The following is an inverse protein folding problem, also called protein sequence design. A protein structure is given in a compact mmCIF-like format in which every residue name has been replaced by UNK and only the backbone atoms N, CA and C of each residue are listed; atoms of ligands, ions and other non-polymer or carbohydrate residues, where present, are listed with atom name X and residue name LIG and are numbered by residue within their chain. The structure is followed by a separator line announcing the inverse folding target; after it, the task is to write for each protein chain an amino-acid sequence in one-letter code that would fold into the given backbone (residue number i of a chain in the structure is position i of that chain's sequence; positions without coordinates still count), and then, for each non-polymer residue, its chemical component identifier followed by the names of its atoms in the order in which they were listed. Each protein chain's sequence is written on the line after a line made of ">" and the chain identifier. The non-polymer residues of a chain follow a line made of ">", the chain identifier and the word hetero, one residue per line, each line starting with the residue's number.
data_IF_103131191232
#
_entry.id   IF_103131191232
#
_cell.length_a   1.000
_cell.length_b   1.000
_cell.length_c   1.000
_cell.angle_alpha   90.00
_cell.angle_beta   90.00
_cell.angle_gamma   90.00
#
_symmetry.space_group_name_H-M   'P 1'
#
loop_
_entity.id
_entity.type
_entity.pdbx_description
1 polymer ?
#
# COMPACT_ATOMS: atom_id res chain seq x y z
N UNK A 1 -29.70 27.89 16.81
CA UNK A 1 -29.32 28.24 15.11
C UNK A 1 -28.65 27.04 14.90
N UNK A 2 -27.50 26.68 15.33
CA UNK A 2 -26.33 25.50 14.96
C UNK A 2 -26.92 24.27 14.09
N UNK A 3 -27.81 23.58 15.32
CA UNK A 3 -28.64 22.76 14.99
C UNK A 3 -29.36 22.35 13.69
N UNK A 4 -30.16 23.58 13.32
CA UNK A 4 -30.78 23.90 12.30
C UNK A 4 -30.15 23.68 11.28
N UNK A 5 -29.38 24.61 11.34
CA UNK A 5 -28.42 24.50 9.48
C UNK A 5 -27.45 23.28 9.40
N UNK A 6 -27.31 22.43 10.46
CA UNK A 6 -26.84 21.04 10.31
C UNK A 6 -27.54 20.24 9.75
N UNK A 7 -28.90 20.55 10.65
CA UNK A 7 -29.43 19.33 9.93
C UNK A 7 -30.51 19.72 8.77
N UNK A 8 -30.40 21.09 8.34
CA UNK A 8 -31.05 21.05 6.99
C UNK A 8 -29.70 20.45 5.53
N UNK A 9 -28.48 20.86 6.51
CA UNK A 9 -27.43 20.04 5.37
C UNK A 9 -27.58 18.28 5.05
N UNK A 10 -28.28 17.54 6.28
CA UNK A 10 -28.41 16.37 5.62
C UNK A 10 -29.50 16.28 5.57
N UNK A 11 -30.71 17.42 5.35
CA UNK A 11 -31.84 16.88 4.30
C UNK A 11 -31.33 17.09 3.00
N UNK A 12 -30.68 18.24 3.17
CA UNK A 12 -30.38 18.83 1.17
C UNK A 12 -29.77 17.27 0.76
N UNK A 13 -28.94 17.01 1.39
CA UNK A 13 -27.90 15.52 0.55
C UNK A 13 -28.82 14.93 1.10
N UNK A 14 -29.88 14.35 1.75
CA UNK A 14 -30.89 13.36 1.23
C UNK A 14 -31.96 13.32 0.02
N UNK A 15 -32.37 14.75 -0.15
CA UNK A 15 -32.89 14.81 -0.79
C UNK A 15 -32.23 14.73 -2.60
N UNK A 16 -30.95 15.35 -2.63
CA UNK A 16 -30.44 15.22 -3.69
C UNK A 16 -30.24 13.42 -3.85
N UNK A 17 -29.53 12.44 -3.01
CA UNK A 17 -29.71 11.51 -3.37
C UNK A 17 -30.64 10.35 -3.84
N UNK A 18 -31.62 11.18 -2.98
CA UNK A 18 -33.20 10.62 -3.42
C UNK A 18 -33.46 11.01 -5.34
N UNK A 19 -33.12 12.13 -5.49
CA UNK A 19 -33.41 12.24 -6.84
C UNK A 19 -32.39 11.79 -7.74
N UNK A 20 -31.16 11.84 -7.28
CA UNK A 20 -30.21 10.79 -8.15
C UNK A 20 -30.49 9.54 -8.39
N UNK A 21 -30.95 8.60 -7.32
CA UNK A 21 -31.78 7.28 -7.55
C UNK A 21 -33.34 7.72 -8.25
N UNK A 22 -34.12 8.57 -8.62
CA UNK A 22 -35.39 8.16 -8.92
C UNK A 22 -35.52 8.84 -10.42
N UNK A 23 -34.54 10.26 -10.44
CA UNK A 23 -34.23 10.93 -11.99
C UNK A 23 -32.88 10.72 -12.88
N UNK A 24 -31.86 10.28 -11.53
CA UNK A 24 -30.41 9.94 -12.51
C UNK A 24 -29.94 11.95 -12.62
N UNK A 25 -30.45 12.32 -11.69
CA UNK A 25 -29.92 13.67 -12.02
C UNK A 25 -28.66 14.06 -11.20
N UNK A 26 -27.49 13.95 -11.94
CA UNK A 26 -26.20 14.11 -11.67
C UNK A 26 -25.57 15.57 -11.20
N UNK A 27 -25.99 16.66 -12.15
CA UNK A 27 -25.80 17.89 -11.78
C UNK A 27 -26.33 18.19 -10.37
N UNK A 28 -27.38 18.08 -9.84
CA UNK A 28 -27.77 17.78 -9.11
C UNK A 28 -27.23 17.92 -7.70
N UNK A 29 -27.09 16.70 -8.10
CA UNK A 29 -26.00 15.69 -7.27
C UNK A 29 -24.44 17.00 -6.88
N UNK A 30 -23.71 16.67 -7.72
CA UNK A 30 -22.57 17.23 -7.44
C UNK A 30 -22.59 19.02 -6.85
N UNK A 31 -23.73 19.26 -6.98
CA UNK A 31 -23.93 20.62 -7.11
C UNK A 31 -24.08 20.95 -5.37
N UNK A 32 -24.99 19.84 -4.86
CA UNK A 32 -25.48 19.77 -3.74
C UNK A 32 -23.79 19.59 -2.87
N UNK A 33 -23.32 18.63 -3.07
CA UNK A 33 -22.27 17.93 -2.52
C UNK A 33 -21.10 18.96 -2.22
N UNK A 34 -21.15 20.26 -3.21
CA UNK A 34 -20.34 21.30 -2.74
C UNK A 34 -20.81 21.85 -2.21
N UNK A 35 -22.30 22.62 -2.40
CA UNK A 35 -22.84 23.32 -1.53
C UNK A 35 -23.41 22.90 0.56
N UNK A 36 -23.24 21.51 0.19
CA UNK A 36 -23.37 21.34 2.13
C UNK A 36 -22.21 21.40 2.28
N UNK A 37 -21.04 20.77 1.31
CA UNK A 37 -19.54 20.88 2.27
C UNK A 37 -18.88 22.59 2.56
N UNK A 38 -19.35 23.32 1.79
CA UNK A 38 -19.52 24.68 1.97
C UNK A 38 -20.20 25.43 3.29
N UNK A 39 -21.71 24.83 3.19
CA UNK A 39 -22.09 25.36 4.61
C UNK A 39 -21.42 24.88 5.74
N UNK A 40 -20.51 23.79 5.19
CA UNK A 40 -20.10 22.95 6.79
C UNK A 40 -18.71 23.43 7.37
N UNK A 41 -17.72 24.14 6.00
CA UNK A 41 -17.35 25.19 6.31
C UNK A 41 -17.24 26.41 6.82
N UNK A 42 -18.03 26.67 6.17
CA UNK A 42 -18.81 28.72 7.08
C UNK A 42 -18.78 27.89 8.59
N UNK A 43 -19.91 26.83 9.10
CA UNK A 43 -20.40 26.32 10.14
C UNK A 43 -18.69 26.32 11.15
N UNK A 44 -17.88 25.59 10.58
CA UNK A 44 -16.34 25.54 10.84
C UNK A 44 -15.68 27.00 11.46
N UNK A 45 -15.81 27.65 10.47
CA UNK A 45 -15.50 29.22 11.08
C UNK A 45 -16.12 30.07 11.82
N UNK A 46 -17.43 29.43 12.33
CA UNK A 46 -17.96 30.20 13.16
C UNK A 46 -19.04 31.54 12.43
N UNK A 47 -19.36 30.97 10.96
CA UNK A 47 -20.40 31.98 10.02
C UNK A 47 -19.95 32.85 10.37
N UNK A 48 -18.98 33.72 9.71
CA UNK A 48 -18.64 34.58 9.12
C UNK A 48 -19.94 35.96 8.60
N UNK A 49 -20.14 34.92 7.53
CA UNK A 49 -21.54 35.84 6.95
C UNK A 49 -22.82 35.84 7.36
N UNK A 50 -23.03 35.68 8.77
CA UNK A 50 -24.33 36.18 9.73
C UNK A 50 -23.59 36.79 10.92
N UNK A 51 -22.41 37.75 10.54
CA UNK A 51 -21.81 39.13 11.18
C UNK A 51 -20.84 38.06 12.19
N UNK A 52 -20.72 37.01 12.61
CA UNK A 52 -19.53 36.65 13.48
C UNK A 52 -17.96 37.20 13.04
N UNK A 53 -17.15 36.94 14.26
CA UNK A 53 -15.78 36.82 13.83
C UNK A 53 -15.44 35.45 13.14
N UNK A 54 -14.91 35.97 12.12
CA UNK A 54 -13.99 34.65 11.66
C UNK A 54 -13.13 34.21 12.24
N UNK A 55 -13.65 32.93 13.05
CA UNK A 55 -12.47 32.48 13.82
C UNK A 55 -13.32 30.68 13.92
N UNK A 56 -11.91 29.80 14.07
CA UNK A 56 -12.88 28.38 14.18
C UNK A 56 -13.40 28.14 15.60
N UNK A 57 -14.62 27.43 15.11
CA UNK A 57 -15.50 27.31 16.61
C UNK A 57 -14.60 26.92 17.85
N UNK A 58 -15.10 27.07 18.88
CA UNK A 58 -14.47 26.66 20.06
C UNK A 58 -15.15 24.99 20.28
N UNK A 59 -16.41 25.04 20.28
CA UNK A 59 -17.19 23.62 20.73
C UNK A 59 -17.73 23.07 19.56
N UNK A 60 -17.06 21.81 19.31
CA UNK A 60 -17.83 21.20 18.00
C UNK A 60 -18.78 20.49 17.44
N UNK A 61 -19.89 20.75 18.98
CA UNK A 61 -21.60 20.71 19.06
C UNK A 61 -22.07 19.32 18.02
N UNK A 62 -21.97 18.50 18.09
CA UNK A 62 -22.05 17.43 17.10
C UNK A 62 -21.90 17.58 15.46
N UNK A 63 -21.08 19.01 15.18
CA UNK A 63 -20.72 19.16 14.14
C UNK A 63 -19.69 17.78 13.50
N UNK A 64 -19.09 17.25 13.80
CA UNK A 64 -18.57 15.70 13.43
C UNK A 64 -19.14 14.61 13.05
N UNK A 65 -20.28 14.71 14.13
CA UNK A 65 -21.39 13.76 13.33
C UNK A 65 -22.07 13.65 12.42
N UNK A 66 -22.56 14.80 12.45
CA UNK A 66 -23.49 15.48 11.01
C UNK A 66 -22.11 15.23 9.52
N UNK A 67 -21.25 15.28 9.44
CA UNK A 67 -19.86 15.41 8.61
C UNK A 67 -19.84 14.01 8.23
N UNK A 68 -19.90 13.23 9.48
CA UNK A 68 -19.82 11.60 9.13
C UNK A 68 -21.37 11.59 8.67
N UNK A 69 -22.20 11.76 8.83
CA UNK A 69 -23.82 11.07 8.59
C UNK A 69 -23.64 12.02 7.03
N UNK A 70 -23.55 12.95 6.47
CA UNK A 70 -23.28 14.04 5.49
C UNK A 70 -22.58 12.91 4.54
N UNK A 71 -21.42 12.24 4.80
CA UNK A 71 -20.52 11.66 4.14
C UNK A 71 -21.08 10.22 3.52
N UNK A 72 -21.27 9.98 4.40
CA UNK A 72 -22.53 8.38 4.86
C UNK A 72 -23.62 8.63 3.72
N UNK A 73 -24.17 9.63 3.49
CA UNK A 73 -25.49 9.81 2.83
C UNK A 73 -25.34 10.04 1.21
N UNK A 74 -24.55 10.60 1.09
CA UNK A 74 -23.71 10.90 -0.34
C UNK A 74 -22.78 9.63 -0.52
N UNK A 75 -22.37 8.64 0.10
CA UNK A 75 -21.69 7.68 -0.43
C UNK A 75 -22.62 6.73 -1.02
N UNK A 76 -24.24 6.72 -0.84
CA UNK A 76 -25.37 5.85 -0.91
C UNK A 76 -25.21 5.98 -2.90
N UNK A 77 -24.64 7.11 -3.64
CA UNK A 77 -24.25 7.50 -4.48
C UNK A 77 -24.07 6.84 -5.33
N UNK A 78 -22.97 5.75 -5.12
CA UNK A 78 -22.17 4.55 -5.28
C UNK A 78 -22.97 3.24 -5.58
N UNK A 79 -24.35 3.10 -5.18
CA UNK A 79 -24.83 1.72 -5.02
C UNK A 79 -25.89 1.91 -6.24
N UNK A 80 -25.66 3.28 -6.85
CA UNK A 80 -26.74 3.42 -8.04
C UNK A 80 -26.75 2.48 -9.28
N UNK A 81 -27.48 1.67 -9.61
CA UNK A 81 -27.57 1.01 -10.96
C UNK A 81 -26.80 2.01 -12.14
N UNK A 82 -26.05 1.44 -13.10
CA UNK A 82 -25.60 2.03 -14.11
C UNK A 82 -26.99 1.68 -15.60
N UNK A 83 -26.74 3.03 -15.66
CA UNK A 83 -27.67 3.43 -16.49
C UNK A 83 -27.06 4.09 -18.11
N UNK A 84 -27.79 4.38 -18.95
CA UNK A 84 -26.90 5.02 -20.01
C UNK A 84 -27.18 6.54 -20.04
N UNK A 85 -27.78 6.94 -19.13
CA UNK A 85 -28.10 8.27 -18.60
C UNK A 85 -27.39 8.70 -17.48
N UNK A 86 -26.79 7.71 -17.09
CA UNK A 86 -25.64 8.20 -15.82
C UNK A 86 -24.07 8.16 -16.90
N UNK A 87 -23.37 9.19 -16.76
CA UNK A 87 -22.02 8.97 -17.76
C UNK A 87 -20.93 8.70 -16.63
N UNK A 88 -20.22 7.82 -16.68
CA UNK A 88 -19.20 7.24 -15.85
C UNK A 88 -18.07 8.02 -15.10
N UNK A 89 -18.04 8.90 -16.03
CA UNK A 89 -16.93 10.35 -15.11
C UNK A 89 -17.89 10.81 -14.30
N UNK A 90 -19.56 11.30 -14.16
CA UNK A 90 -20.03 11.61 -13.77
C UNK A 90 -20.04 11.37 -12.23
N UNK A 91 -20.69 10.23 -11.75
CA UNK A 91 -20.67 9.34 -10.70
C UNK A 91 -19.15 9.52 -9.89
N UNK A 92 -18.10 9.22 -10.84
CA UNK A 92 -16.59 9.06 -10.37
C UNK A 92 -16.30 10.31 -9.86
N UNK A 93 -16.37 11.47 -10.35
CA UNK A 93 -16.07 12.74 -10.09
C UNK A 93 -16.79 12.93 -8.80
N UNK A 94 -18.22 12.84 -9.14
CA UNK A 94 -18.95 13.16 -7.35
C UNK A 94 -18.25 12.25 -5.93
N UNK A 95 -18.37 11.33 -6.40
CA UNK A 95 -17.46 10.16 -5.05
C UNK A 95 -15.84 11.09 -4.93
N UNK A 96 -15.19 11.17 -6.00
CA UNK A 96 -13.80 11.88 -5.50
C UNK A 96 -13.95 13.52 -4.84
N UNK A 97 -15.34 14.42 -5.35
CA UNK A 97 -15.61 15.73 -4.65
C UNK A 97 -16.51 15.47 -3.15
N UNK A 98 -17.02 14.05 -2.66
CA UNK A 98 -17.42 13.96 -1.89
C UNK A 98 -16.33 13.76 -0.38
N UNK A 99 -15.30 12.92 -1.22
CA UNK A 99 -14.05 12.50 -0.68
C UNK A 99 -12.77 13.63 -0.31
N UNK A 100 -12.90 14.78 -0.79
CA UNK A 100 -11.88 15.40 -0.75
C UNK A 100 -12.78 16.80 -0.24
N UNK A 101 -14.54 16.45 0.02
CA UNK A 101 -15.42 18.11 0.97
C UNK A 101 -14.56 16.85 2.93
N UNK A 102 -14.87 15.74 2.72
CA UNK A 102 -14.81 15.17 4.13
C UNK A 102 -13.58 15.24 4.30
N UNK A 103 -12.52 14.61 3.70
CA UNK A 103 -11.27 14.86 3.54
C UNK A 103 -10.72 16.45 4.59
N UNK A 104 -11.03 17.28 3.48
CA UNK A 104 -10.69 18.95 3.96
C UNK A 104 -11.22 19.16 5.27
N UNK A 105 -12.83 18.99 5.68
CA UNK A 105 -13.15 19.40 6.50
C UNK A 105 -12.52 17.85 7.65
N UNK A 106 -12.47 16.88 7.71
CA UNK A 106 -11.93 16.04 8.78
C UNK A 106 -10.72 16.15 9.51
N UNK A 107 -9.96 17.32 8.65
CA UNK A 107 -8.57 17.16 8.55
C UNK A 107 -8.70 18.41 9.59
N UNK A 108 -9.52 19.77 9.12
CA UNK A 108 -9.55 20.53 10.03
C UNK A 108 -10.44 20.16 11.75
N UNK A 109 -11.09 19.41 11.68
CA UNK A 109 -12.03 19.01 13.37
C UNK A 109 -10.49 18.41 13.46
N UNK A 110 -10.15 17.40 13.29
CA UNK A 110 -8.88 16.54 13.62
C UNK A 110 -8.00 17.84 14.53
N UNK A 111 -7.74 18.70 13.70
CA UNK A 111 -6.37 19.66 13.94
C UNK A 111 -6.66 20.47 15.31
N UNK A 112 -8.27 21.23 14.94
CA UNK A 112 -9.17 21.75 16.48
C UNK A 112 -9.33 21.09 17.52
N UNK A 113 -9.92 20.04 17.63
CA UNK A 113 -10.77 19.02 18.75
C UNK A 113 -10.08 18.28 18.99
N UNK A 114 -9.26 17.01 18.10
CA UNK A 114 -8.93 15.92 18.53
C UNK A 114 -7.25 15.56 18.14
N UNK A 115 -6.68 16.48 18.72
CA UNK A 115 -5.20 16.41 18.49
C UNK A 115 -4.49 15.05 19.11
N UNK A 116 -5.05 14.52 20.06
CA UNK A 116 -4.78 13.95 21.12
C UNK A 116 -5.53 12.68 20.65
N UNK A 117 -6.93 12.66 20.44
CA UNK A 117 -7.64 11.03 20.30
C UNK A 117 -7.93 11.01 18.42
N UNK A 118 -7.30 11.66 17.75
CA UNK A 118 -7.57 11.39 16.11
C UNK A 118 -7.70 9.62 15.98
N UNK A 119 -7.07 8.57 16.63
CA UNK A 119 -6.85 7.58 16.43
C UNK A 119 -8.11 6.65 16.56
N UNK A 120 -9.33 6.61 16.90
CA UNK A 120 -10.29 5.99 16.55
C UNK A 120 -11.07 6.87 15.66
N UNK A 121 -11.48 7.93 15.63
CA UNK A 121 -12.02 8.92 14.07
C UNK A 121 -11.52 8.24 13.16
N UNK A 122 -9.39 7.91 12.77
CA UNK A 122 -9.57 7.50 11.65
C UNK A 122 -9.40 6.04 11.80
N UNK A 123 -9.16 5.24 12.52
CA UNK A 123 -9.89 3.97 12.36
C UNK A 123 -11.15 3.88 12.00
N UNK A 124 -12.50 4.42 12.65
CA UNK A 124 -13.65 4.38 12.41
C UNK A 124 -14.41 5.19 10.73
N UNK A 125 -13.42 5.44 10.35
CA UNK A 125 -13.39 5.86 8.66
C UNK A 125 -12.99 4.30 7.91
N UNK A 126 -11.60 4.09 8.71
CA UNK A 126 -10.87 3.12 7.43
C UNK A 126 -11.88 1.99 7.70
N UNK A 127 -12.15 1.61 8.84
CA UNK A 127 -13.66 0.64 9.41
C UNK A 127 -14.42 0.84 7.97
N UNK A 128 -15.53 1.99 8.14
CA UNK A 128 -16.36 2.21 7.62
C UNK A 128 -15.84 2.17 6.14
N UNK A 129 -15.27 2.69 5.66
CA UNK A 129 -14.57 2.77 3.91
C UNK A 129 -14.40 1.20 3.29
N UNK A 130 -13.53 0.56 3.95
CA UNK A 130 -13.15 -1.01 4.00
C UNK A 130 -14.10 -1.89 3.70
N UNK A 131 -15.31 -1.56 4.78
CA UNK A 131 -16.87 -2.05 4.53
C UNK A 131 -17.44 -1.95 3.67
N UNK A 132 -17.32 -0.59 3.37
CA UNK A 132 -18.60 0.00 2.08
C UNK A 132 -17.62 -0.47 0.85
N UNK A 133 -15.83 -0.60 0.86
CA UNK A 133 -15.50 -1.26 -0.41
C UNK A 133 -16.06 -2.26 -1.35
N UNK A 134 -15.68 -3.43 -0.02
CA UNK A 134 -16.49 -5.01 0.13
C UNK A 134 -17.81 -4.93 -0.41
N UNK A 135 -18.83 -4.19 0.12
CA UNK A 135 -20.23 -4.10 -0.21
C UNK A 135 -20.31 -3.72 -1.58
N UNK A 136 -19.98 -2.63 -2.22
CA UNK A 136 -19.76 -1.91 -3.82
C UNK A 136 -18.99 -3.05 -4.79
N UNK A 137 -18.21 -3.70 -4.25
CA UNK A 137 -17.70 -4.97 -4.50
C UNK A 137 -18.15 -5.95 -4.94
N UNK A 138 -19.07 -6.40 -4.28
CA UNK A 138 -19.75 -7.66 -3.98
C UNK A 138 -21.58 -6.95 -4.84
N UNK A 139 -21.92 -5.31 -4.35
CA UNK A 139 -22.90 -5.25 -5.01
C UNK A 139 -23.37 -4.29 -6.60
N UNK A 140 -22.00 -3.58 -5.96
CA UNK A 140 -22.15 -2.59 -7.47
C UNK A 140 -21.22 -3.01 -8.29
N UNK A 141 -21.87 -2.28 -9.61
CA UNK A 141 -21.16 -2.56 -11.36
C UNK A 141 -20.31 -1.70 -11.06
N UNK A 142 -19.85 -0.71 -10.27
CA UNK A 142 -19.15 0.49 -10.64
C UNK A 142 -17.63 0.16 -9.26
N UNK A 143 -17.21 -0.79 -10.53
CA UNK A 143 -15.82 -1.64 -10.12
C UNK A 143 -14.51 -0.05 -9.66
N UNK A 144 -14.71 0.88 -10.25
CA UNK A 144 -13.40 1.93 -9.83
C UNK A 144 -14.07 2.44 -8.70
N UNK A 145 -15.41 2.88 -8.16
CA UNK A 145 -15.47 3.34 -7.19
C UNK A 145 -15.19 2.53 -5.98
N UNK A 146 -15.78 1.10 -5.93
CA UNK A 146 -15.06 0.39 -4.47
C UNK A 146 -13.27 0.38 -4.91
N UNK A 147 -12.32 0.50 -5.53
CA UNK A 147 -11.43 1.01 -5.42
C UNK A 147 -10.60 1.93 -4.84
N UNK A 148 -11.65 3.38 -5.25
CA UNK A 148 -11.69 4.37 -4.52
C UNK A 148 -11.49 4.54 -2.79
N UNK A 149 -12.77 3.82 -2.21
CA UNK A 149 -12.87 3.46 -0.45
C UNK A 149 -11.70 2.85 -0.18
N UNK A 150 -12.01 1.83 -0.90
CA UNK A 150 -10.52 1.13 -0.42
C UNK A 150 -9.53 1.43 0.20
N UNK A 151 -9.05 2.47 -0.92
CA UNK A 151 -7.57 2.73 -0.80
C UNK A 151 -7.72 4.02 0.37
N UNK A 152 -8.74 4.57 0.24
CA UNK A 152 -8.86 5.83 1.27
C UNK A 152 -9.32 5.11 2.60
N UNK A 153 -9.64 4.04 2.73
CA UNK A 153 -9.69 3.33 3.98
C UNK A 153 -8.05 2.84 4.28
N UNK A 154 -7.31 2.90 3.50
CA UNK A 154 -6.43 1.74 3.87
C UNK A 154 -5.26 3.71 4.05
N UNK A 155 -5.15 4.82 3.84
CA UNK A 155 -4.87 5.91 3.93
C UNK A 155 -4.99 6.05 5.52
N UNK A 156 -6.40 6.04 5.65
CA UNK A 156 -6.95 6.29 6.94
C UNK A 156 -6.45 5.45 8.20
N UNK A 157 -5.85 4.01 7.47
CA UNK A 157 -5.52 3.36 8.72
C UNK A 157 -3.74 3.48 9.06
N UNK A 158 -3.12 3.79 7.77
CA UNK A 158 -2.22 4.18 7.76
C UNK A 158 -1.64 5.15 8.77
N UNK A 159 -3.01 6.60 8.53
CA UNK A 159 -2.98 7.22 9.93
C UNK A 159 -3.21 7.05 11.25
N UNK A 160 -4.01 6.30 11.43
CA UNK A 160 -4.42 5.50 12.72
C UNK A 160 -3.75 4.86 13.25
N UNK A 161 -2.46 3.95 12.80
CA UNK A 161 -1.65 3.55 12.73
C UNK A 161 -0.63 4.01 13.54
N UNK A 162 -0.02 4.95 12.64
CA UNK A 162 0.94 5.80 13.22
C UNK A 162 0.71 6.86 14.49
N UNK A 163 -0.92 6.69 14.66
CA UNK A 163 -1.21 7.60 16.41
C UNK A 163 -0.88 6.41 17.00
N UNK A 164 -1.73 4.95 17.01
CA UNK A 164 -1.19 4.14 18.48
C UNK A 164 0.32 3.72 18.20
N UNK A 165 0.78 3.72 17.35
CA UNK A 165 2.01 2.59 17.66
C UNK A 165 3.55 3.74 17.21
N UNK A 166 3.56 5.14 17.52
CA UNK A 166 4.52 6.15 17.14
C UNK A 166 5.54 5.21 15.95
N UNK A 167 6.32 6.49 15.55
CA UNK A 167 7.95 5.52 14.69
C UNK A 167 8.31 5.81 15.96
N UNK A 168 9.38 4.57 16.04
CA UNK A 168 9.54 3.60 14.41
C UNK A 168 8.60 2.53 14.62
N UNK A 169 8.12 2.54 15.66
CA UNK A 169 7.27 0.68 15.82
C UNK A 169 6.21 0.98 14.45
N UNK A 170 5.65 2.12 14.09
CA UNK A 170 4.63 2.06 13.04
C UNK A 170 4.89 1.68 11.51
N UNK A 171 6.36 1.70 11.24
CA UNK A 171 6.39 0.73 10.21
C UNK A 171 6.28 -0.55 10.13
N UNK A 172 6.49 -0.91 11.18
CA UNK A 172 6.14 -2.41 10.88
C UNK A 172 4.81 -3.12 10.67
N UNK A 173 3.80 -2.14 11.58
CA UNK A 173 2.59 -2.11 11.21
C UNK A 173 1.92 -2.01 9.83
N UNK A 174 3.13 -0.90 9.14
CA UNK A 174 2.46 -0.21 7.73
C UNK A 174 2.63 -1.36 6.68
N UNK A 175 4.20 -1.67 6.99
CA UNK A 175 4.95 -2.83 6.28
C UNK A 175 3.68 -3.99 6.03
N UNK A 176 3.31 -4.18 7.22
CA UNK A 176 1.90 -5.79 7.10
C UNK A 176 0.82 -5.00 6.31
N UNK A 177 0.53 -4.36 6.71
CA UNK A 177 -1.28 -3.20 6.07
C UNK A 177 -1.06 -3.52 4.34
N UNK A 178 0.23 -2.77 3.96
CA UNK A 178 1.21 -2.91 2.49
C UNK A 178 0.80 -4.23 1.85
N UNK A 179 0.82 -5.48 2.82
CA UNK A 179 0.44 -6.80 2.39
C UNK A 179 -1.08 -7.32 2.11
N UNK A 180 -1.78 -6.53 3.20
CA UNK A 180 -2.89 -6.76 2.74
C UNK A 180 -3.81 -5.44 1.70
N UNK A 181 -3.01 -4.58 1.75
CA UNK A 181 -3.54 -3.64 0.22
C UNK A 181 -3.36 -4.80 -0.86
N UNK A 182 -2.47 -5.10 -1.14
CA UNK A 182 -2.03 -6.34 -2.41
C UNK A 182 -2.97 -7.05 -2.41
N UNK A 183 -3.16 -7.92 -1.55
CA UNK A 183 -3.77 -8.94 -1.35
C UNK A 183 -5.40 -8.48 -1.62
N UNK A 184 -5.86 -7.51 -1.03
CA UNK A 184 -7.61 -6.61 -1.93
C UNK A 184 -7.53 -6.28 -3.55
N UNK A 185 -6.21 -5.55 -3.65
CA UNK A 185 -6.04 -5.24 -5.05
C UNK A 185 -6.45 -6.44 -5.83
N UNK A 186 -5.64 -7.69 -5.35
CA UNK A 186 -5.92 -9.24 -6.69
C UNK A 186 -7.41 -9.26 -6.75
N UNK A 187 -7.66 -9.27 -5.38
CA UNK A 187 -9.38 -9.48 -5.19
C UNK A 187 -10.27 -8.74 -5.97
N UNK A 188 -10.17 -7.30 -5.79
CA UNK A 188 -10.77 -6.71 -6.67
C UNK A 188 -10.53 -6.45 -8.28
N UNK A 189 -9.25 -7.31 -8.88
CA UNK A 189 -8.81 -7.22 -10.11
C UNK A 189 -8.12 -5.80 -10.17
N UNK A 190 -8.28 -5.10 -8.86
CA UNK A 190 -7.79 -3.12 -9.76
C UNK A 190 -6.60 -2.94 -9.84
N UNK A 191 -5.80 -2.59 -10.45
CA UNK A 191 -4.21 -2.31 -11.15
C UNK A 191 -3.73 -1.13 -10.41
N UNK A 192 -5.31 -0.77 -9.95
CA UNK A 192 -4.33 1.00 -9.71
C UNK A 192 -4.62 0.82 -8.36
N UNK A 193 -4.93 0.26 -7.13
CA UNK A 193 -4.42 -0.21 -5.67
C UNK A 193 -2.97 -0.51 -5.59
N UNK A 194 -2.62 -1.10 -6.43
CA UNK A 194 -1.46 -2.32 -6.77
C UNK A 194 -0.71 -1.00 -6.94
N UNK A 195 -0.61 -0.31 -7.77
CA UNK A 195 0.22 0.88 -8.15
C UNK A 195 0.53 1.79 -6.98
N UNK A 196 -0.56 2.39 -6.68
CA UNK A 196 -0.66 3.47 -5.08
C UNK A 196 -0.12 2.63 -4.16
N UNK A 197 -0.31 1.41 -3.43
CA UNK A 197 0.40 0.66 -2.64
C UNK A 197 1.94 0.33 -2.95
N UNK A 198 2.59 0.32 -4.24
CA UNK A 198 3.94 0.00 -4.63
C UNK A 198 4.77 1.47 -3.94
N UNK A 199 3.81 2.80 -4.85
CA UNK A 199 4.26 3.41 -4.24
C UNK A 199 4.78 4.13 -2.85
N UNK A 200 3.24 3.50 -1.75
CA UNK A 200 3.68 4.37 -0.44
C UNK A 200 3.97 3.26 0.41
N UNK A 201 4.72 1.75 0.02
CA UNK A 201 5.23 1.35 0.56
C UNK A 201 7.04 1.67 -0.17
N UNK A 202 6.57 2.17 -1.19
CA UNK A 202 8.17 2.41 -1.16
C UNK A 202 8.74 3.67 -0.77
N UNK A 203 8.13 4.69 -0.51
CA UNK A 203 8.18 5.82 0.40
C UNK A 203 7.83 5.33 1.50
N UNK A 204 7.43 4.71 2.30
CA UNK A 204 7.37 4.26 3.54
C UNK A 204 9.05 3.25 4.30
N UNK A 205 9.14 2.32 2.84
CA UNK A 205 10.82 2.16 3.10
C UNK A 205 11.85 2.86 3.34
N UNK A 206 11.95 4.43 2.27
CA UNK A 206 12.82 5.12 1.87
C UNK A 206 12.72 5.79 2.98
N UNK A 207 11.68 6.14 3.99
CA UNK A 207 11.90 7.36 4.91
C UNK A 207 12.33 6.40 6.39
N UNK A 208 11.63 5.18 6.26
CA UNK A 208 12.07 4.23 7.17
C UNK A 208 14.10 4.01 7.57
N UNK A 209 14.45 4.15 6.66
CA UNK A 209 16.21 4.00 5.94
C UNK A 209 16.58 5.26 6.08
N UNK A 210 15.95 6.24 6.16
CA UNK A 210 16.12 8.04 5.89
C UNK A 210 16.16 8.38 7.55
N UNK A 211 15.19 8.14 7.93
CA UNK A 211 14.63 8.26 9.43
C UNK A 211 15.02 7.74 10.66
N UNK A 212 15.15 6.20 11.06
CA UNK A 212 14.39 5.93 12.03
C UNK A 212 15.75 5.08 12.29
N UNK A 213 16.07 4.66 13.25
CA UNK A 213 17.17 3.21 13.78
C UNK A 213 16.58 2.30 13.14
N UNK A 214 17.41 1.34 12.98
CA UNK A 214 17.66 -0.25 12.34
C UNK A 214 16.87 -1.30 13.31
N UNK A 215 15.69 -1.42 13.68
CA UNK A 215 14.86 -2.40 14.01
C UNK A 215 15.01 -3.78 13.30
N UNK A 216 15.26 -4.83 14.28
CA UNK A 216 15.15 -6.06 13.40
C UNK A 216 13.95 -6.52 12.96
N UNK A 217 12.63 -6.27 13.76
CA UNK A 217 11.27 -6.66 13.85
C UNK A 217 10.71 -5.70 12.58
N UNK A 218 11.20 -4.67 12.60
CA UNK A 218 10.87 -4.01 11.35
C UNK A 218 11.51 -4.20 10.09
N UNK A 219 12.82 -4.13 10.03
CA UNK A 219 13.59 -4.87 8.80
C UNK A 219 13.00 -6.43 8.36
N UNK A 220 13.04 -7.28 9.43
CA UNK A 220 12.39 -8.23 9.07
C UNK A 220 11.20 -8.24 8.40
N UNK A 221 10.09 -7.20 8.48
CA UNK A 221 8.79 -7.10 8.26
C UNK A 221 8.84 -6.67 6.70
N UNK A 222 9.71 -5.50 6.73
CA UNK A 222 10.00 -4.98 5.10
C UNK A 222 10.58 -6.17 4.02
N UNK A 223 11.44 -6.89 4.21
CA UNK A 223 11.72 -7.88 3.83
C UNK A 223 10.75 -8.82 3.41
N UNK A 224 10.04 -9.53 4.30
CA UNK A 224 9.36 -10.15 4.38
C UNK A 224 8.06 -10.26 3.24
N UNK A 225 7.32 -8.74 3.74
CA UNK A 225 6.59 -8.62 2.79
C UNK A 225 6.53 -8.09 1.50
N UNK A 226 7.72 -7.62 1.08
CA UNK A 226 8.29 -7.57 0.06
C UNK A 226 8.36 -8.88 -1.13
N UNK A 227 9.15 -9.79 -0.20
CA UNK A 227 9.04 -11.51 -0.74
C UNK A 227 7.64 -11.84 -1.16
N UNK A 228 6.50 -11.89 -0.10
CA UNK A 228 5.40 -12.58 -0.06
C UNK A 228 4.71 -11.39 -1.21
N UNK A 229 4.55 -10.32 -0.97
CA UNK A 229 3.66 -9.14 -1.81
C UNK A 229 4.73 -9.49 -3.85
N UNK A 230 5.64 -9.91 -4.15
CA UNK A 230 5.95 -9.97 -5.27
C UNK A 230 5.36 -11.63 -5.84
N UNK A 231 5.30 -12.37 -4.55
CA UNK A 231 5.13 -13.67 -4.95
C UNK A 231 3.24 -13.37 -5.29
N UNK A 232 2.82 -12.84 -4.32
CA UNK A 232 1.34 -12.82 -4.95
C UNK A 232 0.82 -12.42 -6.11
N UNK A 233 1.77 -11.21 -6.37
CA UNK A 233 1.59 -10.65 -7.57
C UNK A 233 1.80 -11.75 -8.82
N UNK A 234 2.85 -12.33 -8.63
CA UNK A 234 3.29 -13.31 -9.24
C UNK A 234 2.12 -14.50 -9.51
N UNK A 235 1.81 -14.92 -8.46
CA UNK A 235 0.23 -16.20 -9.12
C UNK A 235 -0.69 -15.16 -9.39
N UNK A 236 -1.22 -14.54 -8.87
CA UNK A 236 -2.32 -13.85 -9.56
C UNK A 236 -2.04 -12.94 -11.24
N UNK A 237 -1.20 -13.14 -11.88
CA UNK A 237 -0.52 -12.75 -13.14
C UNK A 237 -1.58 -12.53 -13.90
N UNK A 238 -2.15 -13.66 -14.65
CA UNK A 238 -3.94 -13.74 -15.31
C UNK A 238 -4.96 -13.07 -14.48
N UNK A 239 -5.62 -12.35 -13.78
CA UNK A 239 -6.43 -11.80 -13.14
C UNK A 239 -5.99 -10.20 -13.30
N UNK A 240 -4.69 -9.77 -13.61
CA UNK A 240 -4.63 -8.56 -13.82
C UNK A 240 -3.91 -8.06 -14.88
N UNK A 241 -4.63 -7.86 -15.67
CA UNK A 241 -4.26 -8.11 -17.34
C UNK A 241 -3.48 -7.37 -18.06
N UNK A 242 -2.37 -6.42 -17.11
CA UNK A 242 -1.33 -6.02 -17.93
C UNK A 242 -0.42 -4.86 -17.12
N UNK A 243 0.94 -5.43 -17.25
CA UNK A 243 1.99 -4.81 -16.45
C UNK A 243 2.28 -5.35 -15.07
N UNK A 244 2.25 -6.27 -14.14
CA UNK A 244 2.32 -6.77 -13.30
C UNK A 244 4.11 -6.84 -13.06
N UNK A 245 4.44 -7.36 -14.46
CA UNK A 245 6.19 -7.57 -14.37
C UNK A 245 6.68 -6.37 -14.04
N UNK A 246 6.49 -5.04 -14.00
CA UNK A 246 7.17 -4.02 -13.27
C UNK A 246 7.47 -3.86 -11.87
N UNK A 247 5.52 -3.76 -11.73
CA UNK A 247 5.26 -4.03 -10.09
C UNK A 247 6.16 -4.56 -9.26
N UNK A 248 6.25 -6.39 -9.51
CA UNK A 248 6.98 -6.94 -9.25
C UNK A 248 8.19 -6.62 -8.99
N UNK A 249 8.98 -6.20 -9.81
CA UNK A 249 10.30 -6.12 -10.37
C UNK A 249 10.60 -5.04 -8.75
N UNK A 250 10.08 -3.73 -8.95
CA UNK A 250 10.37 -3.29 -7.49
C UNK A 250 10.37 -3.85 -6.28
N UNK A 251 9.28 -4.77 -6.04
CA UNK A 251 8.75 -5.51 -4.74
C UNK A 251 10.31 -6.40 -4.92
N UNK A 252 10.69 -7.01 -5.62
CA UNK A 252 11.41 -7.81 -5.28
C UNK A 252 13.06 -6.77 -5.76
N UNK A 253 12.75 -5.87 -6.17
CA UNK A 253 14.54 -5.28 -5.98
C UNK A 253 14.06 -4.67 -4.35
N UNK A 254 13.36 -4.35 -3.90
CA UNK A 254 13.00 -3.61 -2.51
C UNK A 254 13.14 -5.33 -1.62
N UNK A 255 12.77 -6.13 -1.69
CA UNK A 255 12.92 -7.56 -0.83
C UNK A 255 14.88 -7.71 -1.37
N UNK A 256 15.53 -7.67 -2.21
CA UNK A 256 17.05 -8.07 -2.50
C UNK A 256 17.58 -7.44 -0.93
N UNK A 257 17.16 -5.58 -1.72
CA UNK A 257 18.28 -4.80 -0.56
C UNK A 257 17.37 -5.17 1.14
N UNK A 258 16.44 -5.36 1.27
CA UNK A 258 16.11 -5.55 2.81
C UNK A 258 16.58 -6.66 2.74
N UNK A 259 16.67 -7.72 2.61
CA UNK A 259 16.88 -8.86 3.18
C UNK A 259 18.48 -8.90 3.48
N UNK A 260 19.12 -8.34 2.24
CA UNK A 260 20.62 -8.03 2.53
C UNK A 260 20.82 -7.41 4.13
N UNK A 261 20.03 -6.03 4.25
CA UNK A 261 19.88 -5.35 4.87
C UNK A 261 19.92 -5.92 6.81
N UNK A 262 18.78 -6.37 6.74
CA UNK A 262 18.15 -7.51 7.96
C UNK A 262 19.41 -8.25 8.05
N UNK A 263 19.62 -8.99 7.37
CA UNK A 263 21.12 -9.81 8.13
C UNK A 263 22.12 -9.87 8.19
N UNK A 264 22.53 -8.79 7.63
CA UNK A 264 23.92 -7.45 7.98
C UNK A 264 23.55 -7.15 9.38
N UNK A 265 22.28 -6.63 10.18
CA UNK A 265 21.86 -5.76 11.10
C UNK A 265 21.55 -7.20 12.39
N UNK A 266 21.08 -8.15 11.80
CA UNK A 266 20.70 -9.00 12.70
C UNK A 266 21.47 -10.41 12.94
N UNK A 267 22.30 -10.78 12.58
CA UNK A 267 23.55 -11.65 12.38
C UNK A 267 25.33 -10.69 13.03
N UNK A 268 25.30 -11.23 13.95
CA UNK A 268 26.65 -10.91 14.15
C UNK A 268 28.07 -11.04 13.13
N UNK A 269 28.76 -9.83 13.22
CA UNK A 269 29.89 -9.42 12.37
C UNK A 269 30.66 -10.43 11.73
N UNK A 270 31.12 -11.29 12.47
CA UNK A 270 31.75 -13.03 12.20
C UNK A 270 30.91 -13.94 11.62
N UNK A 271 29.80 -13.61 11.21
CA UNK A 271 28.65 -14.52 10.44
C UNK A 271 28.08 -14.33 9.24
N UNK A 272 28.01 -12.53 8.95
CA UNK A 272 27.45 -11.97 8.25
C UNK A 272 27.51 -12.61 6.26
N UNK A 273 29.16 -12.62 5.97
CA UNK A 273 29.31 -13.54 4.54
C UNK A 273 28.45 -14.49 4.59
N UNK A 274 28.86 -15.49 5.72
CA UNK A 274 28.15 -17.03 5.85
C UNK A 274 26.66 -17.15 5.55
N UNK A 275 25.92 -15.74 6.34
CA UNK A 275 24.78 -15.70 6.43
C UNK A 275 24.26 -14.93 5.17
N UNK A 276 24.67 -14.16 4.08
CA UNK A 276 24.81 -13.96 2.71
C UNK A 276 24.62 -14.58 1.53
N UNK A 277 25.58 -15.62 2.12
CA UNK A 277 25.99 -16.70 1.23
C UNK A 277 24.79 -17.76 1.38
N UNK A 278 24.30 -18.58 2.50
CA UNK A 278 23.10 -19.26 2.93
C UNK A 278 21.82 -18.43 2.38
N UNK A 279 21.53 -17.20 1.79
CA UNK A 279 20.61 -16.60 1.54
C UNK A 279 20.58 -16.53 -0.17
N UNK A 280 22.06 -16.43 -0.22
CA UNK A 280 22.51 -16.93 -2.04
C UNK A 280 21.34 -18.66 -2.50
N UNK A 281 21.99 -18.98 -1.10
CA UNK A 281 21.43 -20.69 -1.46
C UNK A 281 19.95 -20.73 -1.24
N UNK A 282 19.54 -20.08 -0.63
CA UNK A 282 17.85 -20.08 -0.42
C UNK A 282 17.04 -19.44 -1.94
N UNK A 283 17.52 -18.39 -2.31
CA UNK A 283 17.33 -18.05 -3.26
C UNK A 283 17.34 -18.64 -4.74
N UNK A 284 18.74 -19.13 -4.52
CA UNK A 284 18.68 -20.41 -5.78
C UNK A 284 17.84 -21.36 -5.71
N UNK A 285 17.70 -22.21 -4.55
CA UNK A 285 16.73 -23.33 -4.32
C UNK A 285 15.02 -22.51 -5.23
N UNK A 286 15.24 -21.50 -4.46
CA UNK A 286 13.42 -20.67 -4.61
C UNK A 286 13.67 -20.70 -6.54
N UNK A 287 14.81 -20.18 -7.03
CA UNK A 287 14.62 -20.30 -8.30
C UNK A 287 14.37 -21.50 -9.22
N UNK A 288 14.74 -22.66 -8.45
CA UNK A 288 14.43 -24.01 -8.83
C UNK A 288 13.05 -24.44 -8.62
N UNK A 289 12.85 -24.50 -7.47
CA UNK A 289 11.06 -24.81 -7.14
C UNK A 289 10.03 -24.06 -8.01
N UNK A 290 10.75 -22.36 -8.08
CA UNK A 290 9.46 -21.53 -8.52
C UNK A 290 9.34 -21.25 -10.33
N UNK A 291 10.75 -21.99 -10.74
CA UNK A 291 11.11 -22.05 -12.24
C UNK A 291 11.24 -20.84 -12.48
N UNK A 292 11.84 -19.71 -11.65
CA UNK A 292 11.75 -18.15 -12.22
C UNK A 292 13.16 -17.53 -11.94
N UNK A 293 13.37 -17.42 -13.38
CA UNK A 293 14.72 -16.46 -13.34
C UNK A 293 15.30 -15.66 -12.57
N UNK A 294 14.23 -14.65 -12.13
CA UNK A 294 14.53 -13.62 -11.67
C UNK A 294 15.32 -13.77 -9.73
N UNK A 295 14.85 -14.94 -9.01
CA UNK A 295 15.44 -15.54 -7.97
C UNK A 295 16.80 -15.72 -8.04
N UNK A 296 16.84 -16.18 -9.00
CA UNK A 296 18.20 -16.82 -9.80
C UNK A 296 19.13 -15.38 -10.30
N UNK A 297 18.60 -14.45 -10.63
CA UNK A 297 19.31 -13.42 -10.83
C UNK A 297 20.17 -12.80 -9.18
N UNK A 298 18.98 -12.80 -8.47
CA UNK A 298 19.08 -12.45 -6.93
C UNK A 298 19.96 -13.24 -5.99
N UNK A 299 20.03 -14.83 -6.51
CA UNK A 299 21.15 -15.75 -5.54
C UNK A 299 22.18 -14.97 -6.22
N UNK A 300 22.70 -14.80 -7.57
CA UNK A 300 24.10 -14.19 -8.03
C UNK A 300 24.18 -13.05 -7.53
N UNK A 301 23.47 -12.18 -7.34
CA UNK A 301 23.78 -10.96 -6.82
C UNK A 301 23.80 -10.77 -5.45
N UNK A 302 23.66 -11.62 -4.66
CA UNK A 302 23.55 -11.99 -3.30
C UNK A 302 25.17 -12.87 -3.05
N UNK A 303 25.11 -13.41 -3.75
CA UNK A 303 26.93 -14.02 -3.82
C UNK A 303 27.64 -13.44 -4.19
N UNK A 304 27.08 -12.25 -5.30
CA UNK A 304 28.51 -11.37 -5.14
C UNK A 304 28.70 -10.33 -4.44
N UNK A 305 27.76 -10.09 -3.68
CA UNK A 305 27.52 -8.75 -2.60
C UNK A 305 28.45 -9.57 -1.03
N UNK A 306 28.46 -11.32 -1.05
CA UNK A 306 28.88 -12.11 0.21
C UNK A 306 29.89 -12.00 -0.33
N UNK A 307 30.68 -12.29 -1.50
CA UNK A 307 32.20 -11.84 -1.96
C UNK A 307 33.04 -10.74 -1.48
N UNK A 308 32.36 -9.74 -1.89
CA UNK A 308 32.60 -8.10 -1.62
C UNK A 308 33.04 -8.17 -0.41
N UNK A 309 31.88 -8.08 0.33
CA UNK A 309 31.81 -7.80 1.88
C UNK A 309 33.15 -9.02 2.20
N UNK A 310 33.15 -9.94 1.71
CA UNK A 310 34.18 -11.15 2.89
C UNK A 310 35.85 -10.38 2.45
N UNK A 311 35.80 -10.20 1.03
CA UNK A 311 37.53 -9.42 0.81
C UNK A 311 37.51 -7.84 1.42
N UNK A 312 36.81 -7.21 1.49
CA UNK A 312 36.71 -5.90 2.13
C UNK A 312 36.71 -5.64 3.74
N UNK A 313 35.67 -6.36 4.18
CA UNK A 313 35.81 -6.30 5.32
C UNK A 313 36.17 -7.40 6.32
N UNK A 314 35.79 -8.85 5.74
CA UNK A 314 35.98 -10.12 6.87
C UNK A 314 37.39 -10.57 6.62
N UNK A 315 37.67 -10.00 5.63
CA UNK A 315 39.40 -10.31 5.47
C UNK A 315 40.65 -9.44 6.68
N UNK A 316 40.01 -8.56 6.86
CA UNK A 316 40.82 -7.36 8.13
C UNK A 316 40.22 -7.47 9.35
N UNK A 317 38.85 -7.70 9.77
CA UNK A 317 38.05 -7.88 11.24
C UNK A 317 37.60 -9.01 11.68
N UNK A 318 37.68 -10.33 11.11
CA UNK A 318 36.87 -11.38 11.73
C UNK A 318 38.68 -12.24 11.89
N UNK A 319 38.33 -13.32 12.95
CA UNK A 319 39.22 -14.44 13.05
C UNK A 319 39.58 -15.29 12.23
N UNK A 320 40.73 -15.87 11.61
CA UNK A 320 41.13 -16.58 10.77
C UNK A 320 40.51 -17.74 10.78
N UNK A 321 40.00 -18.57 11.58
CA UNK A 321 38.97 -19.49 11.73
C UNK A 321 37.68 -19.23 10.96
N UNK A 322 36.65 -18.26 10.82
CA UNK A 322 35.56 -17.85 10.75
C UNK A 322 36.10 -17.32 9.04
N UNK A 323 37.05 -17.18 8.52
CA UNK A 323 37.38 -16.81 7.13
C UNK A 323 37.77 -17.75 6.07
N UNK A 324 38.26 -19.16 6.70
CA UNK A 324 38.85 -19.86 6.07
C UNK A 324 37.32 -20.64 6.13
N UNK A 325 36.57 -20.93 6.95
CA UNK A 325 34.70 -21.72 6.80
C UNK A 325 33.93 -20.43 5.78
N UNK A 326 34.00 -19.48 5.77
CA UNK A 326 33.55 -18.35 4.97
C UNK A 326 33.72 -18.75 3.37
N UNK A 327 34.96 -18.54 3.34
CA UNK A 327 35.69 -19.03 2.25
C UNK A 327 35.71 -20.93 1.25
N UNK A 328 35.57 -21.52 2.30
CA UNK A 328 35.24 -22.90 1.61
C UNK A 328 33.58 -22.78 1.63
N UNK A 329 33.00 -22.57 2.31
CA UNK A 329 31.60 -22.53 2.14
C UNK A 329 30.86 -21.58 0.40
N UNK A 330 31.76 -20.83 0.46
CA UNK A 330 31.42 -19.63 -0.82
C UNK A 330 32.19 -20.80 -2.09
N UNK A 331 33.17 -20.35 -2.04
CA UNK A 331 34.13 -21.79 -3.12
C UNK A 331 32.94 -23.00 -3.31
N UNK A 332 32.70 -23.98 -2.38
CA UNK A 332 31.59 -25.08 -2.77
C UNK A 332 30.56 -24.65 -3.60
N UNK A 333 29.39 -23.72 -2.66
CA UNK A 333 28.32 -23.00 -3.92
C UNK A 333 28.86 -22.81 -4.88
N UNK A 334 30.13 -21.87 -5.30
CA UNK A 334 30.05 -21.06 -6.76
C UNK A 334 30.73 -22.35 -7.73
N UNK A 335 31.48 -23.51 -6.89
CA UNK A 335 31.42 -24.58 -7.58
C UNK A 335 30.30 -25.55 -8.26
N UNK A 336 29.56 -25.57 -6.91
CA UNK A 336 28.44 -26.47 -7.53
C UNK A 336 27.53 -25.73 -8.46
N UNK A 337 27.26 -24.13 -7.87
CA UNK A 337 26.61 -23.45 -8.94
C UNK A 337 27.03 -23.46 -10.69
N UNK A 338 28.47 -23.50 -11.28
CA UNK A 338 29.10 -24.03 -12.22
C UNK A 338 28.46 -25.27 -12.93
N UNK A 339 28.61 -25.80 -11.71
CA UNK A 339 28.29 -27.41 -12.87
C UNK A 339 27.20 -27.33 -13.44
N UNK A 340 26.43 -26.75 -11.97
CA UNK A 340 24.16 -26.97 -12.33
C UNK A 340 24.50 -26.41 -13.94
N UNK A 341 25.01 -25.63 -14.09
CA UNK A 341 25.52 -24.34 -15.39
C UNK A 341 25.58 -24.64 -16.62
N UNK A 342 26.80 -25.33 -16.32
CA UNK A 342 27.89 -26.13 -17.49
C UNK A 342 26.72 -26.91 -17.66
N UNK A 343 26.22 -28.46 -16.84
CA UNK A 343 25.87 -29.08 -17.38
C UNK A 343 24.07 -28.90 -17.68
N UNK A 344 23.27 -27.87 -17.81
CA UNK A 344 22.55 -27.14 -18.16
C UNK A 344 22.59 -26.58 -19.86
N UNK A 345 23.38 -25.99 -19.91
CA UNK A 345 23.67 -25.31 -21.26
C UNK A 345 24.36 -26.45 -21.89
N UNK A 346 24.87 -27.48 -21.73
CA UNK A 346 25.13 -29.29 -22.57
C UNK A 346 23.60 -29.41 -23.06
N UNK A 347 23.15 -29.50 -21.92
CA UNK A 347 21.50 -30.39 -22.09
C UNK A 347 20.92 -29.40 -22.94
N UNK A 348 20.98 -28.24 -23.10
CA UNK A 348 20.04 -27.32 -24.30
C UNK A 348 20.64 -27.41 -25.53
N UNK A 349 22.19 -27.10 -25.53
CA UNK A 349 22.88 -27.98 -26.91
C UNK A 349 22.30 -28.99 -27.52
N UNK A 350 22.07 -29.90 -26.89
CA UNK A 350 21.98 -31.51 -27.38
C UNK A 350 20.82 -31.55 -27.44
N UNK A 351 19.62 -30.31 -27.03
CA UNK A 351 18.03 -30.69 -27.29
C UNK A 351 17.61 -29.89 -28.82
N UNK A 352 18.89 -29.13 -29.39
CA UNK A 352 18.25 -28.33 -30.84
C UNK A 352 19.37 -29.39 -31.73
N UNK A 353 18.76 -30.14 -32.18
CA UNK A 353 19.54 -30.64 -33.24
C UNK A 353 19.15 -30.05 -34.50
N UNK A 354 20.15 -29.50 -35.09
CA UNK A 354 20.13 -29.59 -36.52
C UNK A 354 18.93 -28.82 -37.69
N UNK A 355 18.04 -27.98 -37.70
CA UNK A 355 16.51 -27.59 -38.02
C UNK A 355 17.06 -25.97 -38.53
N UNK A 356 18.88 -25.56 -38.30
CA UNK A 356 18.94 -24.36 -38.92
C UNK A 356 19.83 -24.30 -39.79
N UNK A 357 20.37 -25.36 -40.15
CA UNK A 357 21.12 -25.37 -41.42
C UNK A 357 20.63 -26.44 -42.76
N UNK A 358 20.21 -25.79 -43.12
CA UNK A 358 19.17 -25.49 -44.63
C UNK A 358 18.80 -24.18 -45.20
#
# INVERSE_FOLDING_TARGET
>A
TTHFTLSMSVVIASIAVFCLFRYGWIRLLTFSIFLVYSIQLLYFLNNPLMGHQLQAIRIHNFGTVYLFVIAAIYSLMALVRKSESLADTGIVGSVLLNGMGFSMLLALYVASFYKTDYMLLMGSVSAYCLLYSVLLQLKSDWKITAAFYALFGFVTMSVMVHGFYDFPRAYFFLALQSFLVVSMAVWFRSKFIVVMNTLLFLTIVLLYLKTSELIDGVNISFSLVALLTARLLNWKRDRLTIKTNLLRNVYLIIAFFMVLLTLHHLIPERYITLSWTVAAVVYFVLSLVLKNVKYRYMALGTMIAAAFYFFIIDLDRVELVFRIIALMFLAFISIGLSIYYSKKIKKKQSNEPESAQQ
#
